data_IF_921316365092
#
_entry.id   IF_921316365092
#
_cell.length_a   1.000
_cell.length_b   1.000
_cell.length_c   1.000
_cell.angle_alpha   90.00
_cell.angle_beta   90.00
_cell.angle_gamma   90.00
#
_symmetry.space_group_name_H-M   'P 1'
#
loop_
_entity.id
_entity.type
_entity.pdbx_description
1 polymer ?
#
# COMPACT_ATOMS: atom_id res chain seq x y z
N UNK A 1 32.65 12.43 4.45
CA UNK A 1 33.31 11.68 3.28
C UNK A 1 32.03 11.24 2.43
N UNK A 2 31.29 12.12 1.49
CA UNK A 2 30.01 11.26 0.88
C UNK A 2 30.88 10.59 0.20
N UNK A 3 30.68 9.58 -0.18
CA UNK A 3 30.53 8.45 -1.08
C UNK A 3 29.70 8.37 -2.17
N UNK A 4 30.21 9.43 -3.54
CA UNK A 4 29.19 9.60 -4.48
C UNK A 4 30.03 7.86 -5.44
N UNK A 5 28.87 6.55 -4.84
CA UNK A 5 29.43 5.84 -5.37
C UNK A 5 27.85 5.69 -6.80
N UNK A 6 28.84 6.05 -7.95
CA UNK A 6 27.72 5.74 -9.65
C UNK A 6 26.97 4.68 -9.66
N UNK A 7 27.43 3.62 -8.69
CA UNK A 7 27.09 2.41 -9.55
C UNK A 7 26.45 1.32 -7.78
N UNK A 8 25.17 1.14 -7.99
CA UNK A 8 24.31 0.18 -7.50
C UNK A 8 24.95 -0.35 -6.48
N UNK A 9 25.00 -0.75 -5.03
CA UNK A 9 25.56 -1.78 -4.61
C UNK A 9 24.68 -3.00 -4.74
N UNK A 10 25.53 -4.54 -4.49
CA UNK A 10 24.89 -5.77 -4.46
C UNK A 10 24.79 -6.37 -3.30
N UNK A 11 23.41 -6.63 -3.15
CA UNK A 11 22.56 -7.34 -1.95
C UNK A 11 22.76 -8.97 -2.61
N UNK A 12 23.19 -9.94 -1.88
CA UNK A 12 23.28 -11.45 -2.10
C UNK A 12 22.61 -12.18 -1.31
N UNK A 13 21.12 -12.50 -1.46
CA UNK A 13 21.04 -14.05 -0.01
C UNK A 13 20.12 -15.13 -0.84
N UNK A 14 19.99 -16.20 -0.48
CA UNK A 14 19.41 -17.10 -1.03
C UNK A 14 19.32 -17.63 -2.52
N UNK A 15 20.37 -17.20 -3.06
CA UNK A 15 20.40 -17.28 -4.61
C UNK A 15 20.22 -15.70 -5.35
N UNK A 16 18.98 -15.01 -4.46
CA UNK A 16 18.74 -13.67 -5.04
C UNK A 16 19.75 -12.42 -5.07
N UNK A 17 19.91 -11.90 -6.54
CA UNK A 17 20.67 -10.85 -6.23
C UNK A 17 19.97 -9.28 -6.68
N UNK A 18 20.31 -8.52 -5.70
CA UNK A 18 19.37 -7.13 -5.52
C UNK A 18 20.51 -6.22 -5.20
N UNK A 19 20.16 -5.05 -6.55
CA UNK A 19 20.91 -4.14 -7.02
C UNK A 19 19.98 -3.31 -5.94
N UNK A 20 21.11 -2.08 -4.76
CA UNK A 20 20.39 -1.16 -4.39
C UNK A 20 20.88 -0.16 -4.38
N UNK A 21 20.44 1.00 -3.80
CA UNK A 21 20.87 2.12 -2.89
C UNK A 21 21.48 2.59 -2.44
N UNK A 22 22.50 2.69 -1.57
CA UNK A 22 22.82 2.80 -0.22
C UNK A 22 22.50 4.26 0.46
N UNK A 23 22.03 3.83 1.87
CA UNK A 23 21.51 4.84 2.51
C UNK A 23 21.73 5.08 3.41
N UNK A 24 22.58 5.65 4.54
CA UNK A 24 22.83 5.71 5.88
C UNK A 24 21.56 6.26 6.63
N UNK A 25 20.74 6.25 7.36
CA UNK A 25 20.13 6.50 8.46
C UNK A 25 20.42 7.01 9.71
N UNK A 26 20.31 8.82 9.80
CA UNK A 26 21.19 9.30 10.88
C UNK A 26 20.95 8.80 12.50
N UNK A 27 19.28 7.85 12.19
CA UNK A 27 19.31 7.45 13.82
C UNK A 27 18.17 6.40 13.20
N UNK A 28 18.54 5.16 14.25
CA UNK A 28 17.77 3.82 14.32
C UNK A 28 16.67 4.36 15.85
N UNK A 29 15.60 3.77 15.44
CA UNK A 29 14.48 3.94 16.57
C UNK A 29 14.12 2.20 16.69
N UNK A 30 13.92 2.10 18.01
CA UNK A 30 14.11 0.66 19.15
C UNK A 30 13.64 -0.34 17.76
N UNK A 31 12.87 -0.82 17.45
CA UNK A 31 12.59 -1.88 16.72
C UNK A 31 13.68 -2.07 15.47
N UNK A 32 13.42 -1.18 14.97
CA UNK A 32 15.00 -1.23 13.39
C UNK A 32 15.97 -1.68 14.08
N UNK A 33 16.40 -1.99 15.38
CA UNK A 33 17.49 -2.34 15.97
C UNK A 33 17.13 -4.03 15.64
N UNK A 34 16.49 -4.50 15.72
CA UNK A 34 16.02 -6.12 15.66
C UNK A 34 16.02 -6.50 14.23
N UNK A 35 16.24 -5.66 13.63
CA UNK A 35 16.39 -6.11 11.94
C UNK A 35 17.08 -6.73 11.41
N UNK A 36 16.49 -7.78 11.05
CA UNK A 36 17.32 -8.90 10.36
C UNK A 36 16.84 -9.24 8.79
N UNK A 37 17.93 -8.63 7.56
CA UNK A 37 17.64 -8.52 5.95
C UNK A 37 17.25 -10.30 5.82
N UNK A 38 18.30 -11.17 5.87
CA UNK A 38 18.50 -12.55 5.45
C UNK A 38 17.04 -12.84 6.12
N UNK A 39 16.28 -13.29 7.42
CA UNK A 39 15.36 -13.44 7.87
C UNK A 39 14.03 -13.14 6.84
N UNK A 40 13.72 -11.65 7.43
CA UNK A 40 12.79 -11.53 6.81
C UNK A 40 12.74 -11.31 5.10
N UNK A 41 13.74 -11.52 4.15
CA UNK A 41 13.93 -12.09 3.22
C UNK A 41 13.45 -13.06 2.41
N UNK A 42 13.93 -14.24 3.53
CA UNK A 42 13.46 -15.74 3.38
C UNK A 42 11.90 -16.13 3.89
N UNK A 43 11.49 -14.94 4.84
CA UNK A 43 9.94 -14.73 5.42
C UNK A 43 8.91 -15.08 3.84
N UNK A 44 9.28 -13.80 3.45
CA UNK A 44 8.38 -13.50 2.16
C UNK A 44 8.85 -14.43 0.75
N UNK A 45 10.07 -15.08 0.47
CA UNK A 45 10.71 -15.79 -0.19
C UNK A 45 9.55 -17.43 0.02
N UNK A 46 9.80 -17.55 1.20
CA UNK A 46 8.93 -18.92 1.45
C UNK A 46 7.45 -18.99 1.01
N UNK A 47 6.91 -17.66 2.14
CA UNK A 47 5.49 -17.86 2.57
C UNK A 47 5.32 -17.02 1.73
N UNK A 48 5.20 -16.31 0.59
CA UNK A 48 4.14 -15.19 -0.25
C UNK A 48 3.38 -15.84 -0.66
N UNK A 49 3.35 -17.03 -1.02
CA UNK A 49 2.07 -17.80 -2.24
C UNK A 49 0.95 -18.11 -0.33
N UNK A 50 1.36 -17.58 0.02
CA UNK A 50 0.57 -17.82 1.71
C UNK A 50 -0.56 -16.90 1.57
N UNK A 51 -0.64 -15.82 0.72
CA UNK A 51 -0.95 -14.49 0.76
C UNK A 51 -2.47 -14.67 -0.04
N UNK A 52 -2.19 -15.65 -1.03
CA UNK A 52 -3.27 -16.31 -2.10
C UNK A 52 -4.31 -16.64 -0.83
N UNK A 53 -4.16 -17.53 0.01
CA UNK A 53 -5.12 -18.67 0.36
C UNK A 53 -5.62 -17.72 1.43
N UNK A 54 -5.15 -17.02 2.23
CA UNK A 54 -5.65 -15.87 2.91
C UNK A 54 -6.09 -14.65 2.26
N UNK A 55 -6.05 -14.73 0.84
CA UNK A 55 -7.32 -13.57 0.22
C UNK A 55 -8.53 -14.40 -0.62
N UNK A 56 -8.55 -15.71 -0.63
CA UNK A 56 -9.79 -16.75 -0.62
C UNK A 56 -10.25 -16.85 0.60
N UNK A 57 -10.14 -17.50 1.92
CA UNK A 57 -10.62 -17.27 2.83
C UNK A 57 -11.04 -16.00 3.44
N UNK A 58 -9.87 -14.94 2.98
CA UNK A 58 -11.22 -13.35 3.39
C UNK A 58 -12.29 -13.43 2.43
N UNK A 59 -11.77 -13.30 1.31
CA UNK A 59 -13.16 -13.10 0.45
C UNK A 59 -13.99 -14.11 0.54
N UNK A 60 -13.91 -15.54 1.16
CA UNK A 60 -15.37 -16.18 1.72
C UNK A 60 -15.93 -15.39 2.85
N UNK A 61 -14.64 -15.57 3.83
CA UNK A 61 -15.32 -15.27 4.84
C UNK A 61 -16.50 -13.52 4.79
N UNK A 62 -15.80 -12.73 4.00
CA UNK A 62 -16.96 -11.47 3.79
C UNK A 62 -18.39 -11.47 4.06
N UNK A 63 -18.61 -12.78 2.63
CA UNK A 63 -19.77 -13.61 2.36
C UNK A 63 -20.41 -13.88 2.84
N UNK A 64 -19.75 -14.76 3.81
CA UNK A 64 -20.40 -15.39 5.04
C UNK A 64 -20.87 -14.63 6.26
N UNK A 65 -19.97 -13.56 6.91
CA UNK A 65 -20.32 -12.47 7.87
C UNK A 65 -21.13 -11.88 7.36
N UNK A 66 -21.57 -11.64 5.74
CA UNK A 66 -22.62 -10.82 5.27
C UNK A 66 -23.90 -11.47 5.65
N UNK A 67 -23.89 -12.59 5.60
CA UNK A 67 -25.13 -13.48 5.61
C UNK A 67 -25.45 -13.48 7.07
N UNK A 68 -24.27 -13.99 7.95
CA UNK A 68 -24.90 -14.18 9.61
C UNK A 68 -24.69 -13.08 10.05
N UNK A 69 -24.84 -11.44 8.90
CA UNK A 69 -25.26 -10.74 10.11
C UNK A 69 -26.65 -10.38 9.53
N UNK A 70 -27.26 -10.50 8.76
CA UNK A 70 -28.37 -10.26 7.90
C UNK A 70 -29.94 -10.31 9.20
N UNK A 71 -29.69 -11.10 10.10
CA UNK A 71 -30.79 -11.24 10.97
C UNK A 71 -30.19 -10.82 12.29
N UNK A 72 -29.43 -10.29 12.63
CA UNK A 72 -27.83 -10.03 13.26
C UNK A 72 -28.49 -8.30 13.84
N UNK A 73 -28.65 -7.71 15.02
CA UNK A 73 -28.39 -6.19 15.20
C UNK A 73 -26.82 -5.53 14.56
N UNK A 74 -26.86 -4.26 14.82
CA UNK A 74 -25.45 -3.85 14.20
C UNK A 74 -24.67 -3.67 15.56
N UNK A 75 -23.42 -4.13 15.56
CA UNK A 75 -22.61 -4.16 16.93
C UNK A 75 -21.86 -2.63 17.22
N UNK A 76 -22.01 -2.04 18.03
CA UNK A 76 -21.57 -0.75 18.57
C UNK A 76 -20.13 -0.89 18.62
N UNK A 77 -18.71 -0.89 17.80
CA UNK A 77 -18.41 -0.54 17.42
C UNK A 77 -17.04 0.53 17.72
N UNK A 78 -18.03 1.85 18.85
CA UNK A 78 -17.32 2.93 18.12
C UNK A 78 -15.79 3.24 18.74
N UNK A 79 -15.80 2.87 20.31
CA UNK A 79 -14.42 2.58 20.64
C UNK A 79 -12.83 1.93 19.63
N UNK A 80 -13.17 1.07 19.69
CA UNK A 80 -12.39 0.20 19.09
C UNK A 80 -12.42 0.57 17.33
N UNK A 81 -13.04 0.84 16.71
CA UNK A 81 -12.75 1.59 14.89
C UNK A 81 -12.24 2.68 15.39
N UNK A 82 -12.34 3.87 16.70
CA UNK A 82 -11.54 4.87 16.72
C UNK A 82 -9.65 4.84 16.91
N UNK A 83 -9.69 3.48 17.47
CA UNK A 83 -8.48 3.30 18.53
C UNK A 83 -7.36 2.71 17.15
N UNK A 84 -8.49 1.49 16.52
CA UNK A 84 -7.78 0.79 15.24
C UNK A 84 -7.73 2.05 14.08
N UNK A 85 -8.08 2.67 13.59
CA UNK A 85 -7.80 3.89 12.57
C UNK A 85 -6.82 5.14 13.38
N UNK A 86 -6.51 5.30 14.38
CA UNK A 86 -5.66 5.93 15.57
C UNK A 86 -4.55 5.11 15.12
N UNK A 87 -4.57 4.13 15.75
CA UNK A 87 -3.17 2.90 15.63
C UNK A 87 -2.80 2.92 13.77
N UNK A 88 -3.38 2.60 13.04
CA UNK A 88 -3.04 2.80 11.38
C UNK A 88 -2.57 4.14 10.95
N UNK A 89 -3.25 5.26 11.31
CA UNK A 89 -2.88 6.58 11.18
C UNK A 89 -1.21 6.98 11.57
N UNK A 90 -1.00 6.28 12.51
CA UNK A 90 0.08 6.68 13.70
C UNK A 90 1.14 6.03 12.60
N UNK A 91 1.00 4.99 12.82
CA UNK A 91 1.99 3.49 12.30
C UNK A 91 2.15 4.23 10.61
N UNK A 92 0.84 4.59 9.60
CA UNK A 92 1.24 4.67 8.04
C UNK A 92 2.35 6.34 8.55
N UNK A 93 2.02 7.34 9.45
CA UNK A 93 2.27 8.53 9.55
C UNK A 93 3.93 8.18 9.68
N UNK A 94 4.58 7.39 11.05
CA UNK A 94 5.50 6.50 10.90
C UNK A 94 6.49 6.12 9.77
N UNK A 95 5.94 5.39 9.33
CA UNK A 95 6.37 4.87 7.67
C UNK A 95 6.80 5.91 6.65
N UNK A 96 5.71 6.81 6.52
CA UNK A 96 5.65 8.00 5.76
C UNK A 96 7.13 8.65 5.83
N UNK A 97 7.20 8.95 7.44
CA UNK A 97 9.01 9.78 7.63
C UNK A 97 10.06 8.99 7.74
N UNK A 98 10.02 8.03 7.80
CA UNK A 98 10.78 6.63 7.37
C UNK A 98 11.33 6.35 6.71
N UNK A 99 10.30 6.07 5.73
CA UNK A 99 10.45 5.80 4.09
C UNK A 99 10.99 7.03 3.47
N UNK A 100 10.20 8.60 4.05
CA UNK A 100 10.49 9.44 3.36
C UNK A 100 12.19 9.95 3.36
N UNK A 101 12.89 9.80 4.22
CA UNK A 101 13.91 10.23 4.66
C UNK A 101 14.92 9.43 3.81
N UNK A 102 14.74 8.59 3.23
CA UNK A 102 15.44 7.60 1.80
C UNK A 102 15.20 8.43 0.53
N UNK A 103 13.71 8.14 0.09
CA UNK A 103 12.90 8.65 -0.87
C UNK A 103 13.39 9.53 -1.33
N UNK A 104 13.49 10.99 -0.22
CA UNK A 104 14.14 12.56 -0.93
C UNK A 104 15.30 12.49 -0.81
N UNK A 105 16.24 11.85 -0.58
CA UNK A 105 17.36 11.37 -0.77
C UNK A 105 17.59 11.22 -1.77
N UNK A 106 17.10 10.13 -2.39
CA UNK A 106 17.61 9.38 -3.45
C UNK A 106 17.14 10.08 -4.87
N UNK A 107 15.92 10.82 -4.52
CA UNK A 107 14.92 11.73 -5.82
C UNK A 107 15.72 12.79 -6.06
N UNK A 108 16.58 13.51 -5.18
CA UNK A 108 17.50 14.62 -5.33
C UNK A 108 18.97 14.32 -5.51
N UNK A 109 19.64 13.40 -5.42
CA UNK A 109 20.80 12.96 -5.49
C UNK A 109 20.98 11.56 -6.54
N UNK A 110 20.32 11.19 -7.26
CA UNK A 110 20.45 10.30 -8.53
C UNK A 110 19.31 10.66 -9.44
N UNK A 111 19.22 10.19 -10.62
CA UNK A 111 18.47 10.59 -11.50
C UNK A 111 17.19 9.56 -11.54
N UNK A 112 16.00 10.37 -12.01
CA UNK A 112 14.95 9.28 -11.43
C UNK A 112 14.49 8.02 -11.62
N UNK A 113 15.19 7.60 -13.05
CA UNK A 113 14.96 6.32 -13.10
C UNK A 113 16.06 4.94 -12.68
N UNK A 114 16.62 5.78 -11.36
CA UNK A 114 17.63 5.16 -10.31
C UNK A 114 16.53 4.72 -9.11
N UNK A 115 15.77 5.48 -9.37
CA UNK A 115 14.72 5.48 -8.21
C UNK A 115 13.53 4.63 -7.88
N UNK A 116 13.43 3.87 -9.61
CA UNK A 116 12.70 2.81 -9.75
C UNK A 116 13.48 1.96 -10.47
N UNK A 117 14.71 1.58 -10.68
CA UNK A 117 15.42 0.81 -11.36
C UNK A 117 16.15 -0.29 -10.11
N UNK A 118 16.77 0.36 -9.13
CA UNK A 118 17.64 -0.39 -7.69
C UNK A 118 16.83 0.01 -6.52
N UNK A 119 16.37 -1.37 -5.62
CA UNK A 119 15.53 -1.54 -4.20
C UNK A 119 16.17 -0.26 -3.12
N UNK A 120 15.68 -0.31 -2.23
CA UNK A 120 16.21 0.24 -0.72
C UNK A 120 16.92 -0.53 -0.44
N UNK A 121 17.93 0.05 0.28
CA UNK A 121 18.97 -0.54 0.48
C UNK A 121 18.79 -1.62 1.87
N UNK A 122 18.68 -3.10 1.69
CA UNK A 122 18.29 -4.17 2.52
C UNK A 122 18.47 -4.22 3.99
N UNK A 123 19.86 -3.38 4.22
CA UNK A 123 20.26 -3.45 5.64
C UNK A 123 19.67 -1.90 6.59
N UNK A 124 19.16 -1.21 6.19
CA UNK A 124 18.66 0.02 6.42
C UNK A 124 17.22 -0.01 6.72
N UNK A 125 16.49 0.78 8.00
CA UNK A 125 15.31 1.06 8.09
C UNK A 125 14.48 1.05 7.20
N UNK A 126 14.67 1.77 5.72
CA UNK A 126 13.48 1.57 5.30
C UNK A 126 13.06 0.43 4.40
N UNK A 127 14.12 -0.67 4.40
CA UNK A 127 13.74 -2.11 4.27
C UNK A 127 13.05 -2.91 5.10
N UNK A 128 12.99 -2.53 6.51
CA UNK A 128 12.25 -2.81 7.81
C UNK A 128 10.81 -2.12 7.75
N UNK A 129 10.71 -0.99 6.99
CA UNK A 129 9.38 -0.30 7.10
C UNK A 129 8.87 -1.03 5.66
N UNK A 130 9.27 -1.45 4.96
CA UNK A 130 8.91 -2.07 3.50
C UNK A 130 8.44 -3.49 3.80
N UNK A 131 9.09 -4.05 4.99
CA UNK A 131 8.75 -5.40 5.39
C UNK A 131 7.46 -5.06 6.54
N UNK A 132 7.17 -3.88 7.37
CA UNK A 132 6.24 -3.83 7.93
C UNK A 132 4.69 -2.99 7.54
N UNK A 133 5.22 -2.73 5.98
CA UNK A 133 4.22 -2.10 4.60
C UNK A 133 3.48 -3.34 4.47
N UNK A 134 4.44 -4.74 3.96
CA UNK A 134 3.73 -6.26 3.72
C UNK A 134 2.65 -6.69 4.77
N UNK A 135 3.49 -6.40 6.07
CA UNK A 135 2.90 -7.10 7.08
C UNK A 135 1.37 -6.59 7.45
N UNK A 136 1.59 -5.09 7.70
CA UNK A 136 0.48 -4.44 7.79
C UNK A 136 -1.13 -4.68 6.43
N UNK A 137 -1.02 -5.49 5.26
CA UNK A 137 -2.10 -5.75 4.40
C UNK A 137 -2.67 -6.53 5.40
N UNK A 138 -1.85 -7.28 6.01
CA UNK A 138 -2.85 -8.45 6.72
C UNK A 138 -4.28 -8.12 7.87
N UNK A 139 -3.17 -7.17 8.59
CA UNK A 139 -3.81 -6.25 9.44
C UNK A 139 -5.23 -5.33 8.90
N UNK A 140 -4.59 -4.81 7.97
CA UNK A 140 -5.73 -4.20 7.14
C UNK A 140 -7.11 -4.87 6.95
N UNK A 141 -7.24 -5.65 6.37
CA UNK A 141 -8.26 -6.68 6.30
C UNK A 141 -9.10 -6.45 7.49
N UNK A 142 -9.11 -5.81 8.72
CA UNK A 142 -10.02 -5.79 9.59
C UNK A 142 -10.81 -4.56 9.19
N UNK A 143 -10.37 -3.77 8.85
CA UNK A 143 -11.20 -2.83 8.12
C UNK A 143 -12.76 -3.29 7.91
N UNK A 144 -12.80 -3.99 6.86
CA UNK A 144 -13.66 -5.13 6.40
C UNK A 144 -14.17 -5.93 7.56
N UNK A 145 -13.83 -6.08 8.30
CA UNK A 145 -14.93 -6.92 9.88
C UNK A 145 -15.35 -5.72 10.17
N UNK A 146 -14.95 -4.06 10.75
CA UNK A 146 -15.38 -3.22 11.03
C UNK A 146 -16.84 -2.78 9.99
N UNK A 147 -16.53 -2.90 8.78
CA UNK A 147 -17.73 -2.38 8.27
C UNK A 147 -18.95 -3.72 8.50
N UNK A 148 -18.34 -4.92 8.24
CA UNK A 148 -19.56 -5.78 7.57
C UNK A 148 -20.26 -6.05 9.54
N UNK A 149 -19.39 -6.00 10.57
CA UNK A 149 -20.40 -6.15 11.95
C UNK A 149 -20.85 -4.65 12.32
N UNK A 150 -20.47 -3.65 11.78
CA UNK A 150 -21.36 -2.64 12.18
C UNK A 150 -22.63 -2.13 10.99
N UNK A 151 -23.28 -3.25 10.04
CA UNK A 151 -23.98 -3.36 8.78
C UNK A 151 -23.47 -2.03 7.86
N UNK A 152 -22.47 -2.02 7.61
CA UNK A 152 -22.70 -0.51 6.59
C UNK A 152 -22.32 -0.95 5.20
N UNK A 153 -22.57 -0.70 4.26
CA UNK A 153 -23.01 -1.27 2.82
C UNK A 153 -21.32 -0.86 2.77
N UNK A 154 -20.57 -2.57 2.47
CA UNK A 154 -19.38 -2.94 1.57
C UNK A 154 -19.43 -2.93 0.23
N UNK A 155 -18.77 -2.25 -0.24
CA UNK A 155 -18.41 -1.94 -1.70
C UNK A 155 -17.83 -2.97 -2.45
N UNK A 156 -17.75 -3.09 -3.50
CA UNK A 156 -16.87 -4.40 -4.25
C UNK A 156 -15.59 -3.61 -3.86
N UNK A 157 -15.50 -2.37 -4.50
CA UNK A 157 -13.82 -2.26 -4.74
C UNK A 157 -13.21 -2.34 -3.46
N UNK A 158 -13.62 -2.02 -2.38
CA UNK A 158 -12.87 -2.06 -0.89
C UNK A 158 -12.99 -3.58 -0.63
N UNK A 159 -13.61 -4.74 -0.48
CA UNK A 159 -13.19 -5.97 -0.37
C UNK A 159 -12.11 -6.37 -1.19
N UNK A 160 -12.33 -6.24 -2.54
CA UNK A 160 -11.91 -6.47 -3.96
C UNK A 160 -10.13 -6.03 -3.80
N UNK A 161 -9.66 -4.62 -3.40
CA UNK A 161 -9.13 -4.12 -3.17
C UNK A 161 -7.96 -4.38 -1.99
N UNK A 162 -8.80 -5.13 -0.92
CA UNK A 162 -7.88 -5.49 0.35
C UNK A 162 -7.41 -6.95 0.34
N UNK A 163 -7.92 -7.59 -0.58
CA UNK A 163 -7.68 -9.35 -1.25
C UNK A 163 -6.66 -9.09 -2.56
N UNK A 164 -6.53 -8.42 -3.38
CA UNK A 164 -5.50 -8.57 -4.33
C UNK A 164 -4.35 -7.84 -3.80
N UNK A 165 -4.41 -6.49 -3.26
CA UNK A 165 -3.10 -5.73 -2.95
C UNK A 165 -3.00 -6.63 -1.84
N UNK A 166 -3.38 -7.88 -0.85
CA UNK A 166 -2.44 -8.18 -0.21
C UNK A 166 -1.47 -9.54 -0.58
N UNK A 167 -1.95 -9.98 -1.69
CA UNK A 167 -0.83 -10.95 -2.74
C UNK A 167 -0.04 -10.02 -3.41
N UNK A 168 0.11 -8.85 -3.88
CA UNK A 168 1.04 -8.01 -5.07
C UNK A 168 2.03 -8.10 -3.87
N UNK A 169 1.40 -7.28 -2.96
CA UNK A 169 2.50 -6.71 -1.82
C UNK A 169 3.32 -7.84 -1.16
N UNK A 170 2.89 -8.78 -0.74
CA UNK A 170 3.75 -9.99 -0.66
C UNK A 170 4.28 -10.42 -1.57
N UNK A 171 3.92 -10.83 -3.19
CA UNK A 171 4.48 -10.98 -4.23
C UNK A 171 5.75 -9.99 -4.36
N UNK A 172 5.60 -9.04 -4.04
CA UNK A 172 6.36 -8.20 -4.68
C UNK A 172 7.79 -7.72 -3.27
N UNK A 173 7.14 -8.31 -1.96
CA UNK A 173 8.14 -8.23 -1.16
C UNK A 173 9.19 -9.37 -1.34
N UNK A 174 8.81 -10.38 -1.85
CA UNK A 174 9.69 -11.74 -2.03
C UNK A 174 10.68 -11.37 -3.07
N UNK A 175 10.30 -10.23 -4.42
CA UNK A 175 11.53 -10.16 -4.96
C UNK A 175 12.38 -8.44 -4.39
N UNK A 176 11.60 -8.13 -3.50
CA UNK A 176 12.52 -7.18 -3.27
C UNK A 176 12.06 -5.71 -4.19
N UNK A 177 11.33 -5.44 -4.98
CA UNK A 177 10.59 -4.64 -6.04
C UNK A 177 11.26 -3.10 -5.69
N UNK A 178 11.87 -2.73 -7.36
CA UNK A 178 12.46 -1.51 -6.88
C UNK A 178 11.97 -0.27 -6.89
N UNK A 179 10.66 -0.19 -8.01
CA UNK A 179 9.22 0.52 -7.93
C UNK A 179 8.71 0.71 -6.71
N UNK A 180 8.92 -0.68 -5.67
CA UNK A 180 8.19 -0.44 -4.63
C UNK A 180 8.42 0.85 -3.50
N UNK A 181 9.59 1.33 -3.38
CA UNK A 181 10.07 2.38 -3.16
C UNK A 181 9.05 3.61 -2.88
N UNK A 182 8.71 3.71 -4.10
CA UNK A 182 7.68 5.05 -4.75
C UNK A 182 5.98 4.40 -4.21
N UNK A 183 5.68 2.96 -4.72
CA UNK A 183 4.33 2.40 -3.90
C UNK A 183 4.18 2.44 -2.79
N UNK A 184 5.24 2.45 -1.77
CA UNK A 184 4.86 2.33 -0.26
C UNK A 184 5.18 3.75 0.41
N UNK A 185 5.93 4.56 0.02
CA UNK A 185 5.70 5.92 0.35
C UNK A 185 4.82 6.49 0.25
N UNK A 186 4.35 6.55 -0.86
CA UNK A 186 2.61 7.03 -1.47
C UNK A 186 1.67 6.55 -0.74
N UNK A 187 1.60 5.12 -0.56
CA UNK A 187 0.31 4.58 -0.10
C UNK A 187 0.87 5.03 2.19
N UNK A 188 1.66 4.86 1.80
CA UNK A 188 2.23 5.15 3.68
C UNK A 188 0.99 7.02 3.83
N UNK A 189 1.89 7.60 2.98
CA UNK A 189 1.44 9.06 3.06
C UNK A 189 -0.03 9.32 3.22
N UNK A 190 -0.83 8.73 1.84
CA UNK A 190 -2.35 8.59 1.52
C UNK A 190 -2.84 7.97 2.79
N UNK A 191 -2.53 6.69 3.19
CA UNK A 191 -2.69 5.97 4.13
C UNK A 191 -2.94 6.62 5.83
N UNK A 192 -1.55 7.54 6.13
CA UNK A 192 -1.66 8.26 7.04
C UNK A 192 -2.81 9.33 7.07
N UNK A 193 -3.25 10.03 6.07
CA UNK A 193 -4.45 11.48 5.98
C UNK A 193 -5.97 10.30 6.07
N UNK A 194 -5.77 9.07 5.37
CA UNK A 194 -7.05 8.56 5.26
C UNK A 194 -7.79 7.89 6.55
N UNK A 195 -6.64 7.39 7.20
CA UNK A 195 -6.88 6.78 8.54
C UNK A 195 -7.00 7.71 9.59
N UNK A 196 -6.16 9.64 9.73
CA UNK A 196 -6.48 9.67 10.66
C UNK A 196 -8.12 10.50 10.17
N UNK A 197 -8.52 11.11 8.79
CA UNK A 197 -9.96 11.19 8.82
C UNK A 197 -11.15 10.36 9.10
N UNK A 198 -11.09 9.02 8.75
CA UNK A 198 -11.20 7.57 9.78
C UNK A 198 -11.80 7.86 11.11
N UNK A 199 -10.44 8.11 11.65
CA UNK A 199 -10.60 8.29 12.90
C UNK A 199 -11.66 9.41 13.95
N UNK A 200 -11.19 10.76 13.12
CA UNK A 200 -11.98 11.67 13.40
C UNK A 200 -13.26 11.70 12.78
N UNK A 201 -13.95 10.84 12.09
CA UNK A 201 -15.13 10.70 11.58
C UNK A 201 -15.68 9.48 12.40
N UNK A 202 -15.26 8.79 12.92
CA UNK A 202 -15.48 7.63 13.96
C UNK A 202 -16.06 7.89 15.14
N UNK A 203 -15.10 9.10 16.20
CA UNK A 203 -15.28 10.09 17.08
C UNK A 203 -16.63 10.53 16.62
N UNK A 204 -17.40 10.95 15.66
CA UNK A 204 -18.71 12.26 15.56
C UNK A 204 -18.44 13.09 14.79
N UNK A 205 -16.81 13.48 14.83
CA UNK A 205 -16.87 14.64 14.22
C UNK A 205 -17.23 14.36 12.44
N UNK A 206 -18.19 15.58 12.11
CA UNK A 206 -18.24 15.82 11.14
C UNK A 206 -17.30 17.27 10.27
N UNK A 207 -16.18 16.45 8.96
CA UNK A 207 -15.24 16.69 8.47
C UNK A 207 -15.65 17.80 7.33
N UNK A 208 -15.34 18.33 6.54
CA UNK A 208 -15.63 19.30 5.66
C UNK A 208 -15.82 18.06 4.32
N UNK A 209 -16.81 18.23 3.53
CA UNK A 209 -16.51 17.45 2.35
C UNK A 209 -15.37 17.55 1.28
N UNK A 210 -14.74 18.48 1.13
CA UNK A 210 -13.75 19.10 0.39
C UNK A 210 -12.38 18.01 0.81
N UNK A 211 -12.29 17.76 2.36
CA UNK A 211 -11.04 17.02 2.70
C UNK A 211 -11.44 15.04 1.85
N UNK A 212 -12.81 14.72 2.34
CA UNK A 212 -13.20 13.02 1.20
C UNK A 212 -12.74 13.40 0.29
N UNK A 213 -12.85 14.97 -0.93
CA UNK A 213 -12.16 14.68 -1.71
C UNK A 213 -10.69 14.45 -2.33
N UNK A 214 -10.19 15.21 -1.04
CA UNK A 214 -8.63 15.61 -1.19
C UNK A 214 -8.11 14.05 -1.48
N UNK A 215 -8.54 13.37 -0.09
CA UNK A 215 -8.07 11.84 -0.03
C UNK A 215 -8.56 10.86 -1.09
N UNK A 216 -10.19 11.34 -1.68
CA UNK A 216 -10.04 10.08 -3.04
C UNK A 216 -9.15 10.83 -4.10
N UNK A 217 -9.20 12.30 -4.76
CA UNK A 217 -8.27 12.53 -5.34
C UNK A 217 -6.42 11.89 -5.21
N UNK A 218 -5.90 11.88 -3.78
CA UNK A 218 -4.59 11.60 -3.88
C UNK A 218 -4.60 10.10 -3.61
N UNK A 219 -6.07 9.56 -3.47
CA UNK A 219 -6.35 7.99 -3.88
C UNK A 219 -6.01 7.44 -5.19
N UNK A 220 -7.03 8.49 -6.04
CA UNK A 220 -6.67 8.26 -7.97
C UNK A 220 -5.42 8.47 -8.71
N UNK A 221 -4.51 10.00 -7.83
CA UNK A 221 -3.41 10.18 -8.43
C UNK A 221 -2.45 8.91 -8.14
N UNK A 222 -2.56 8.21 -7.25
CA UNK A 222 -1.54 6.99 -6.69
C UNK A 222 -1.59 6.01 -7.38
N UNK A 223 -2.88 5.79 -7.88
CA UNK A 223 -3.38 4.63 -9.32
C UNK A 223 -2.37 5.19 -10.51
N UNK A 224 -2.74 6.62 -10.86
CA UNK A 224 -2.50 7.09 -12.26
C UNK A 224 -0.63 6.53 -12.00
N UNK A 225 -0.12 7.33 -11.01
CA UNK A 225 1.54 7.18 -10.55
C UNK A 225 2.19 6.35 -11.09
N UNK A 226 1.18 4.93 -10.20
CA UNK A 226 1.59 3.36 -10.18
C UNK A 226 1.88 2.96 -11.84
N UNK A 227 0.51 2.89 -12.74
CA UNK A 227 0.44 3.12 -14.36
C UNK A 227 1.83 3.27 -14.35
N UNK A 228 1.64 5.00 -14.39
CA UNK A 228 3.15 5.25 -15.27
C UNK A 228 4.37 4.74 -14.71
N UNK A 229 4.81 4.40 -13.62
CA UNK A 229 5.92 3.40 -13.09
C UNK A 229 5.71 2.14 -13.73
N UNK A 230 4.74 1.52 -14.15
CA UNK A 230 4.73 -0.22 -14.60
C UNK A 230 5.38 0.38 -15.75
N UNK A 231 4.76 1.24 -16.99
CA UNK A 231 4.79 1.76 -18.24
C UNK A 231 6.66 1.75 -18.49
N UNK A 232 7.03 2.79 -17.60
CA UNK A 232 8.14 3.00 -17.41
C UNK A 232 9.53 1.69 -17.33
N UNK A 233 8.98 1.73 -16.45
CA UNK A 233 9.96 0.03 -16.52
C UNK A 233 9.89 -0.85 -17.53
N UNK A 234 8.47 -1.16 -17.83
CA UNK A 234 8.15 -1.90 -19.17
C UNK A 234 9.38 -1.55 -20.03
N UNK A 235 9.15 -0.17 -20.34
CA UNK A 235 9.63 0.36 -21.61
C UNK A 235 11.92 0.03 -21.86
N UNK A 236 12.08 0.69 -19.94
CA UNK A 236 13.16 0.12 -20.15
C UNK A 236 13.52 -0.99 -20.12
N UNK A 237 13.27 -2.15 -19.61
CA UNK A 237 13.15 -3.02 -19.77
C UNK A 237 13.08 -4.19 -20.85
N UNK A 238 12.06 -3.58 -21.83
CA UNK A 238 12.07 -4.62 -22.91
C UNK A 238 13.91 -3.66 -24.07
N UNK A 239 14.37 -2.27 -23.69
CA UNK A 239 15.39 -1.95 -23.89
C UNK A 239 16.96 -2.66 -23.27
N UNK A 240 16.67 -3.62 -22.49
CA UNK A 240 18.37 -4.33 -21.71
C UNK A 240 18.45 -3.67 -21.02
N UNK A 241 17.79 -2.46 -20.42
CA UNK A 241 18.57 -1.50 -18.99
C UNK A 241 17.61 -2.91 -17.95
N UNK A 242 18.74 -2.83 -16.92
CA UNK A 242 18.55 -3.56 -15.80
C UNK A 242 17.30 -3.00 -14.39
N UNK A 243 16.34 -3.65 -15.05
CA UNK A 243 15.01 -3.03 -14.28
C UNK A 243 14.84 -4.50 -13.31
N UNK A 244 15.12 -3.86 -12.03
CA UNK A 244 15.14 -5.30 -11.13
C UNK A 244 13.53 -6.11 -11.07
N UNK A 245 13.19 -5.46 -11.27
CA UNK A 245 11.32 -6.11 -11.15
C UNK A 245 11.29 -7.35 -12.13
N UNK A 246 10.47 -8.79 -11.94
CA UNK A 246 10.44 -9.19 -13.28
C UNK A 246 9.19 -9.33 -13.59
N UNK A 247 9.24 -9.64 -14.88
CA UNK A 247 8.24 -9.64 -16.00
C UNK A 247 6.82 -9.83 -15.23
N UNK A 248 7.12 -11.53 -14.38
CA UNK A 248 5.92 -11.35 -14.21
C UNK A 248 5.38 -10.53 -12.92
N UNK A 249 5.83 -10.00 -11.97
CA UNK A 249 5.65 -9.27 -11.26
C UNK A 249 4.91 -7.88 -11.82
N UNK A 250 5.54 -7.50 -12.89
CA UNK A 250 5.27 -6.02 -13.56
C UNK A 250 3.90 -6.30 -14.15
N UNK A 251 3.44 -7.50 -14.70
CA UNK A 251 2.56 -7.90 -15.23
C UNK A 251 1.36 -7.55 -14.42
N UNK A 252 1.40 -8.13 -12.83
CA UNK A 252 0.42 -8.15 -12.12
C UNK A 252 0.53 -6.81 -11.66
N UNK A 253 1.62 -5.89 -11.27
CA UNK A 253 1.54 -4.52 -11.25
C UNK A 253 0.54 -3.95 -12.36
N UNK A 254 0.87 -4.13 -13.25
CA UNK A 254 0.15 -3.37 -14.30
C UNK A 254 -1.51 -3.44 -14.35
N UNK A 255 -2.26 -5.06 -14.28
CA UNK A 255 -2.97 -5.25 -14.29
C UNK A 255 -3.61 -4.69 -13.05
N UNK A 256 -3.40 -4.85 -11.76
CA UNK A 256 -3.87 -4.50 -10.72
C UNK A 256 -4.23 -2.70 -10.61
N UNK A 257 -2.96 -1.89 -11.26
CA UNK A 257 -3.21 -0.48 -11.21
C UNK A 257 -3.85 -0.22 -12.18
N UNK A 258 -3.96 -0.58 -13.51
CA UNK A 258 -4.70 -0.27 -14.36
C UNK A 258 -6.25 -0.64 -13.75
N UNK A 259 -6.66 -1.88 -13.34
CA UNK A 259 -7.72 -1.72 -12.40
C UNK A 259 -8.44 -0.95 -11.60
N UNK A 260 -7.46 -0.49 -10.72
CA UNK A 260 -7.83 -0.13 -9.39
C UNK A 260 -7.65 1.78 -10.06
N UNK A 261 -7.14 2.08 -11.25
CA UNK A 261 -7.45 3.75 -11.70
C UNK A 261 -8.57 3.62 -12.26
N UNK A 262 -9.24 2.80 -13.17
CA UNK A 262 -10.59 2.77 -13.11
C UNK A 262 -11.50 2.67 -12.67
N UNK A 263 -11.31 1.94 -11.13
CA UNK A 263 -12.34 1.76 -10.59
C UNK A 263 -12.27 3.02 -9.27
N UNK A 264 -11.26 3.88 -8.94
CA UNK A 264 -11.07 5.01 -8.37
C UNK A 264 -11.66 6.19 -9.44
N UNK A 265 -11.67 6.50 -10.80
CA UNK A 265 -12.18 7.20 -11.35
C UNK A 265 -13.56 7.39 -11.84
N UNK A 266 -14.17 5.88 -11.42
CA UNK A 266 -15.93 5.43 -11.48
C UNK A 266 -16.06 5.67 -10.08
N UNK A 267 -15.25 5.69 -9.65
CA UNK A 267 -15.66 5.89 -7.61
C UNK A 267 -16.16 7.69 -7.52
N UNK A 268 -14.80 8.00 -8.28
CA UNK A 268 -14.98 9.55 -8.11
C UNK A 268 -16.01 10.31 -8.59
N UNK A 269 -16.19 10.14 -9.96
CA UNK A 269 -17.19 10.13 -10.70
C UNK A 269 -18.70 10.22 -10.28
N UNK A 270 -19.00 9.03 -9.51
CA UNK A 270 -20.31 8.69 -9.19
C UNK A 270 -20.37 9.64 -7.86
N UNK A 271 -19.14 9.84 -6.60
CA UNK A 271 -19.34 10.26 -5.29
C UNK A 271 -19.19 11.65 -5.29
N UNK A 272 -19.00 12.52 -6.57
CA UNK A 272 -18.30 13.96 -6.95
C UNK A 272 -18.74 14.69 -7.96
N UNK A 273 -19.04 13.94 -9.27
CA UNK A 273 -19.40 14.66 -10.36
C UNK A 273 -21.12 14.15 -11.03
N UNK A 274 -21.35 13.27 -10.84
CA UNK A 274 -22.59 12.68 -10.89
C UNK A 274 -23.49 13.92 -10.18
N UNK A 275 -24.36 14.40 -10.69
CA UNK A 275 -25.80 15.37 -10.20
C UNK A 275 -26.07 13.82 -9.51
N UNK A 276 -26.85 13.61 -8.04
CA UNK A 276 -27.92 13.26 -7.59
C UNK A 276 -29.15 13.51 -8.49
N UNK A 277 -29.19 12.55 -8.86
CA UNK A 277 -31.20 12.89 -9.51
C UNK A 277 -32.12 12.95 -8.48
N UNK A 278 -32.06 14.14 -8.51
CA UNK A 278 -33.33 14.41 -7.41
C UNK A 278 -34.28 13.39 -7.62
N UNK A 279 -34.78 12.54 -6.73
CA UNK A 279 -35.81 11.79 -6.83
C UNK A 279 -37.13 12.79 -6.66
N UNK A 280 -37.38 12.61 -7.69
CA UNK A 280 -38.82 13.48 -7.67
C UNK A 280 -39.97 12.73 -7.30
N UNK A 281 -40.56 13.78 -6.03
CA UNK A 281 -41.43 12.88 -5.02
C UNK A 281 -42.28 12.70 -6.06
N UNK A 282 -42.37 12.30 -6.57
CA UNK A 282 -44.23 11.44 -7.29
C UNK A 282 -45.36 11.65 -6.14
N UNK A 283 -46.20 12.55 -6.68
CA UNK A 283 -47.16 12.96 -5.51
C UNK A 283 -47.97 11.26 -5.41
#
# INVERSE_FOLDING_TARGET
>A
MVVSSSVPSLWEAHGSQIYYIPYQFGSLIGPEKLWNDIVAHRFFTDYWSHSIWVAIFYSLGVHIVQRAMVNRKAWDLKQPLILWNAALAIFSLAGTIRMGEEFFHVIRTRPLLDSISYSVDPHQPAAFWAFCFAASKIFELGDTVFVLLRKKPLIFLHWYHHAVVLVYVWHSASELVAGGRWFIFMNYGVHSIMYAYYAITAAGIRLPRVLSMVITTLQTTQMLIGVAISFIVLYYKLQGKLMQQSFENLSICFSIYASFAVLFMNFFNKSYLSKKEEKTKTQ
#
